data_IF_330942388040
#
_entry.id   IF_330942388040
#
_cell.length_a   1.000
_cell.length_b   1.000
_cell.length_c   1.000
_cell.angle_alpha   90.00
_cell.angle_beta   90.00
_cell.angle_gamma   90.00
#
_symmetry.space_group_name_H-M   'P 1'
#
loop_
_entity.id
_entity.type
_entity.pdbx_description
1 polymer ?
#
# COMPACT_ATOMS: atom_id res chain seq x y z
N UNK A 1 22.44 -8.31 -0.01
CA UNK A 1 21.17 -7.91 -0.37
C UNK A 1 20.10 -7.68 0.34
N UNK A 2 19.45 -6.50 0.85
CA UNK A 2 18.82 -6.11 1.97
C UNK A 2 17.47 -6.01 1.18
N UNK A 3 16.69 -7.03 1.48
CA UNK A 3 14.67 -6.28 0.88
C UNK A 3 14.18 -5.75 2.38
N UNK A 4 13.89 -4.45 1.84
CA UNK A 4 12.78 -3.87 2.53
C UNK A 4 11.58 -3.60 2.27
N UNK A 5 10.51 -3.85 3.49
CA UNK A 5 9.54 -4.11 3.76
C UNK A 5 8.85 -3.02 4.36
N UNK A 6 8.16 -2.36 3.30
CA UNK A 6 7.50 -1.08 3.60
C UNK A 6 6.27 -1.22 4.40
N UNK A 7 5.70 -0.30 5.44
CA UNK A 7 5.12 -0.41 6.48
C UNK A 7 3.77 1.03 5.50
N UNK A 8 2.42 0.49 6.24
CA UNK A 8 1.50 1.55 5.65
C UNK A 8 1.47 2.58 5.68
N UNK A 9 1.98 3.52 6.42
CA UNK A 9 2.69 4.84 6.58
C UNK A 9 3.04 4.90 5.63
N UNK A 10 4.62 4.74 5.38
CA UNK A 10 5.25 4.98 4.33
C UNK A 10 4.58 4.87 2.86
N UNK A 11 4.04 3.49 2.84
CA UNK A 11 3.36 3.74 1.38
C UNK A 11 2.48 5.16 1.49
N UNK A 12 1.98 5.12 2.80
CA UNK A 12 0.54 6.27 2.50
C UNK A 12 1.46 7.54 1.83
N UNK A 13 2.35 7.90 2.51
CA UNK A 13 3.77 8.64 2.65
C UNK A 13 4.66 8.61 0.94
N UNK A 14 4.95 7.62 0.60
CA UNK A 14 5.08 7.79 -0.94
C UNK A 14 4.04 7.94 -1.62
N UNK A 15 2.69 7.54 -1.57
CA UNK A 15 1.71 8.00 -2.58
C UNK A 15 1.27 9.41 -2.40
N UNK A 16 1.52 10.03 -1.49
CA UNK A 16 1.44 11.43 -1.31
C UNK A 16 2.79 12.60 -1.94
N UNK A 17 3.60 11.86 -2.21
CA UNK A 17 5.30 12.01 -2.67
C UNK A 17 5.63 13.07 -1.41
N UNK A 18 5.50 12.24 -0.32
CA UNK A 18 6.24 13.13 0.65
C UNK A 18 7.66 13.43 0.73
N UNK A 19 8.62 14.14 0.49
CA UNK A 19 9.55 14.31 0.07
C UNK A 19 11.22 13.38 0.55
N UNK A 20 10.86 13.67 2.16
CA UNK A 20 11.72 12.51 2.74
C UNK A 20 11.69 11.06 1.90
N UNK A 21 10.42 10.40 2.20
CA UNK A 21 10.20 9.05 2.07
C UNK A 21 9.97 9.03 0.56
N UNK A 22 10.22 9.69 -0.40
CA UNK A 22 9.82 9.36 -2.05
C UNK A 22 11.64 9.62 -2.00
N UNK A 23 12.29 10.53 -1.79
CA UNK A 23 14.02 10.21 -1.93
C UNK A 23 14.44 9.03 -1.48
N UNK A 24 14.26 8.37 -0.59
CA UNK A 24 14.67 7.25 0.02
C UNK A 24 14.18 6.43 -0.46
N UNK A 25 13.21 6.43 -0.89
CA UNK A 25 12.60 4.72 -1.90
C UNK A 25 13.28 4.62 -3.35
N UNK A 26 13.68 6.06 -3.75
CA UNK A 26 14.11 6.31 -5.43
C UNK A 26 15.51 5.83 -5.10
N UNK A 27 16.33 5.93 -3.57
CA UNK A 27 17.59 5.39 -3.33
C UNK A 27 17.80 4.21 -3.45
N UNK A 28 16.89 3.39 -3.78
CA UNK A 28 16.44 1.69 -3.40
C UNK A 28 16.04 1.01 -4.55
N UNK A 29 17.07 0.04 -5.07
CA UNK A 29 16.22 -0.63 -6.20
C UNK A 29 14.86 -1.34 -6.03
N UNK A 30 14.50 -0.90 -7.36
CA UNK A 30 12.75 -1.29 -6.59
C UNK A 30 12.59 -3.07 -6.97
N UNK A 31 13.92 -3.85 -7.04
CA UNK A 31 13.30 -4.96 -7.24
C UNK A 31 13.83 -5.49 -5.55
N UNK A 32 14.43 -4.29 -4.33
CA UNK A 32 14.97 -4.62 -3.03
C UNK A 32 13.36 -4.21 -2.32
N UNK A 33 12.61 -3.47 -3.10
CA UNK A 33 11.61 -3.21 -1.97
C UNK A 33 10.39 -3.71 -1.88
N UNK A 34 9.30 -4.43 -1.13
CA UNK A 34 8.26 -5.03 -1.29
C UNK A 34 7.40 -4.29 0.05
N UNK A 35 6.25 -4.59 -0.31
CA UNK A 35 5.19 -4.13 0.81
C UNK A 35 4.17 -5.79 1.14
N UNK A 36 3.52 -5.73 2.24
CA UNK A 36 3.10 -7.52 2.62
C UNK A 36 1.30 -7.33 2.32
N UNK A 37 0.84 -8.37 2.13
CA UNK A 37 -0.81 -8.48 1.65
C UNK A 37 -1.33 -7.85 3.12
N UNK A 38 -0.89 -7.49 4.05
CA UNK A 38 -1.47 -6.58 5.02
C UNK A 38 -1.34 -5.39 4.60
N UNK A 39 -0.55 -4.92 4.31
CA UNK A 39 -0.62 -3.48 3.98
C UNK A 39 -1.32 -2.96 3.20
N UNK A 40 -1.96 -3.75 1.92
CA UNK A 40 -2.49 -4.11 0.79
C UNK A 40 -4.06 -4.10 1.73
N UNK A 41 -4.35 -4.90 2.51
CA UNK A 41 -5.66 -4.98 3.18
C UNK A 41 -5.88 -3.57 4.05
N UNK A 42 -5.29 -3.19 4.70
CA UNK A 42 -5.14 -2.08 5.60
C UNK A 42 -5.57 -0.76 4.74
N UNK A 43 -4.82 -0.38 3.61
CA UNK A 43 -5.11 0.69 2.76
C UNK A 43 -6.32 0.78 2.12
N UNK A 44 -6.84 -0.98 1.44
CA UNK A 44 -8.08 -1.17 1.45
C UNK A 44 -9.09 -0.58 2.03
N UNK A 45 -9.20 -0.98 3.50
CA UNK A 45 -9.95 -0.88 4.61
C UNK A 45 -9.97 0.63 4.45
N UNK A 46 -8.86 1.39 4.88
CA UNK A 46 -9.05 2.96 4.26
C UNK A 46 -9.47 3.88 3.69
N UNK A 47 -9.84 2.96 2.46
CA UNK A 47 -10.63 3.54 1.30
C UNK A 47 -11.83 3.52 1.51
N UNK A 48 -12.27 2.28 1.43
CA UNK A 48 -13.19 1.83 1.72
C UNK A 48 -14.11 2.12 2.80
N UNK A 49 -13.40 2.71 3.98
CA UNK A 49 -14.30 4.04 4.83
C UNK A 49 -14.75 4.85 4.54
N UNK A 50 -13.71 5.52 3.67
CA UNK A 50 -13.62 6.79 2.96
C UNK A 50 -14.99 6.80 1.86
N UNK A 51 -15.10 5.78 1.21
CA UNK A 51 -15.76 5.37 0.19
C UNK A 51 -17.34 5.50 0.97
N UNK A 52 -17.89 4.84 2.24
CA UNK A 52 -18.96 4.28 3.11
C UNK A 52 -19.19 5.77 3.47
N UNK A 53 -18.25 7.15 4.10
CA UNK A 53 -18.38 8.29 4.51
C UNK A 53 -19.03 9.11 4.02
N UNK A 54 -18.42 8.97 2.17
CA UNK A 54 -18.95 9.99 1.43
C UNK A 54 -19.89 10.68 0.91
N UNK A 55 -20.67 11.93 1.47
CA UNK A 55 -21.70 12.60 1.31
C UNK A 55 -22.32 13.46 0.43
N UNK A 56 -21.76 13.74 -0.63
CA UNK A 56 -21.67 13.79 -2.32
C UNK A 56 -21.13 13.56 -3.00
N UNK A 57 -22.06 13.50 -4.28
CA UNK A 57 -21.29 12.62 -5.86
C UNK A 57 -19.67 13.39 -5.84
N UNK A 58 -19.34 14.36 -5.88
CA UNK A 58 -17.96 14.95 -5.91
C UNK A 58 -17.02 14.18 -4.93
N UNK A 59 -17.71 14.19 -3.36
CA UNK A 59 -16.75 13.18 -2.69
C UNK A 59 -16.48 11.69 -3.06
N UNK A 60 -18.01 11.33 -3.57
CA UNK A 60 -17.81 9.82 -4.17
C UNK A 60 -17.13 9.51 -5.21
N UNK A 61 -17.23 10.53 -6.33
CA UNK A 61 -16.12 10.04 -7.49
C UNK A 61 -14.87 10.60 -7.04
N UNK A 62 -14.06 11.32 -6.48
CA UNK A 62 -12.98 11.25 -5.54
C UNK A 62 -12.51 10.04 -5.07
N UNK A 63 -13.23 9.45 -3.76
CA UNK A 63 -13.33 8.63 -3.37
C UNK A 63 -12.56 7.59 -4.75
N UNK A 64 -13.64 6.78 -5.21
CA UNK A 64 -13.07 6.10 -6.45
C UNK A 64 -12.06 6.06 -6.84
N UNK A 65 -11.87 7.45 -7.24
CA UNK A 65 -10.52 7.58 -8.15
C UNK A 65 -9.50 7.04 -7.30
N UNK A 66 -9.59 7.49 -6.24
CA UNK A 66 -8.48 7.28 -4.98
C UNK A 66 -8.14 5.67 -5.34
N UNK A 67 -9.63 5.13 -4.84
CA UNK A 67 -9.41 3.73 -4.61
C UNK A 67 -8.84 2.80 -6.19
N UNK A 68 -9.45 3.79 -6.95
CA UNK A 68 -8.43 3.06 -8.60
C UNK A 68 -7.23 3.62 -8.69
N UNK A 69 -6.37 4.76 -8.11
CA UNK A 69 -4.90 4.70 -8.02
C UNK A 69 -4.16 4.20 -7.21
N UNK A 70 -4.82 3.54 -5.85
CA UNK A 70 -4.27 2.78 -5.24
C UNK A 70 -4.19 0.99 -5.59
N UNK A 71 -5.46 0.83 -6.45
CA UNK A 71 -5.05 -0.83 -6.77
C UNK A 71 -4.04 -0.41 -8.76
N UNK A 72 -3.99 0.28 -8.95
CA UNK A 72 -2.73 0.80 -10.20
C UNK A 72 -1.72 0.50 -9.04
N UNK A 73 -1.58 1.28 -8.04
CA UNK A 73 -0.39 1.35 -7.71
C UNK A 73 0.03 -0.55 -6.68
N UNK A 74 -0.94 -1.04 -6.61
CA UNK A 74 -0.43 -2.42 -5.81
C UNK A 74 -0.61 -3.08 -7.40
N UNK A 75 -0.58 -3.13 -8.70
CA UNK A 75 0.07 -3.64 -9.42
C UNK A 75 1.08 -3.84 -9.61
N UNK A 76 2.09 -2.66 -9.73
CA UNK A 76 3.36 -2.15 -9.78
C UNK A 76 4.47 -2.63 -8.53
N UNK A 77 3.91 -2.79 -7.84
CA UNK A 77 4.44 -2.97 -6.30
C UNK A 77 4.80 -4.59 -5.81
N UNK A 78 6.07 -5.20 -5.10
CA UNK A 78 6.10 -6.69 -5.58
C UNK A 78 5.34 -6.51 -3.76
N UNK A 79 4.28 -7.43 -3.78
CA UNK A 79 3.68 -8.05 -2.69
C UNK A 79 3.81 -9.32 -1.48
N UNK A 80 4.58 -9.43 -0.78
CA UNK A 80 4.44 -10.75 0.24
C UNK A 80 3.37 -11.29 0.21
N UNK A 81 2.96 -12.08 0.49
CA UNK A 81 1.93 -13.49 0.79
C UNK A 81 2.26 -13.55 2.37
N UNK A 82 1.08 -13.32 3.16
CA UNK A 82 1.29 -13.62 4.50
C UNK A 82 1.61 -15.32 4.44
N UNK A 83 2.56 -15.35 5.28
CA UNK A 83 2.36 -17.06 6.05
C UNK A 83 2.25 -17.26 7.38
N UNK A 84 1.36 -18.17 7.47
CA UNK A 84 1.55 -18.74 9.20
C UNK A 84 3.02 -19.78 9.41
N UNK A 85 3.61 -19.49 9.98
CA UNK A 85 4.58 -20.89 10.20
C UNK A 85 3.82 -22.07 10.94
N UNK A 86 4.07 -22.98 9.62
CA UNK A 86 3.78 -24.43 10.10
C UNK A 86 4.45 -24.69 11.27
N UNK A 87 3.41 -25.41 12.46
CA UNK A 87 4.16 -25.92 13.54
C UNK A 87 5.17 -26.87 13.14
N UNK A 88 6.52 -27.11 13.52
CA UNK A 88 7.31 -27.83 13.04
C UNK A 88 7.19 -29.61 13.23
N UNK A 89 5.62 -29.95 13.29
CA UNK A 89 5.08 -30.84 13.52
C UNK A 89 3.74 -31.25 13.39
N UNK A 90 3.74 -32.37 12.14
CA UNK A 90 3.16 -32.67 11.34
C UNK A 90 3.22 -33.95 10.30
#
# INVERSE_FOLDING_TARGET
>A
MTLWILDTDHVSLFQQMHPVVTQRINAVNSEDIAITIITVEEQLRGRFNVIRKASSSDALLLAYAKLQANLEFFKNVRSLAFQVLKPFFA
#
